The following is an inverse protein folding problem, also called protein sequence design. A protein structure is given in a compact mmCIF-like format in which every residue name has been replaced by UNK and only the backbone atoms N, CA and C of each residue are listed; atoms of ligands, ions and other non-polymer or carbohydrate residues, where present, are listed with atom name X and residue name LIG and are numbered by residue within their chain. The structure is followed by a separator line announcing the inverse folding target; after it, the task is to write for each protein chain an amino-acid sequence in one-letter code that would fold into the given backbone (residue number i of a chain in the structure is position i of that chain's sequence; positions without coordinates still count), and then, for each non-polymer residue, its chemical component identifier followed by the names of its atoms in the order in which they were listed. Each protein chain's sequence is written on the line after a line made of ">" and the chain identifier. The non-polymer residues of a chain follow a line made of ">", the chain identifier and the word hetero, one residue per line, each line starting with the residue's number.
data_IF_846848814872
#
_entry.id   IF_846848814872
#
_cell.length_a   1.000
_cell.length_b   1.000
_cell.length_c   1.000
_cell.angle_alpha   90.00
_cell.angle_beta   90.00
_cell.angle_gamma   90.00
#
_symmetry.space_group_name_H-M   'P 1'
#
loop_
_entity.id
_entity.type
_entity.pdbx_description
1 polymer ?
#
# COMPACT_ATOMS: atom_id res chain seq x y z
N UNK A 1 2.38 4.88 -22.47
CA UNK A 1 1.75 5.92 -22.82
C UNK A 1 3.54 6.87 -24.05
N UNK A 2 4.06 7.43 -23.47
CA UNK A 2 5.24 8.52 -24.11
C UNK A 2 5.74 7.71 -25.19
N UNK A 3 6.39 5.91 -25.09
CA UNK A 3 6.75 5.42 -25.58
C UNK A 3 6.59 4.90 -27.31
N UNK A 4 5.02 4.47 -26.91
CA UNK A 4 4.25 4.23 -27.64
C UNK A 4 4.17 5.59 -28.78
N UNK A 5 3.59 6.79 -28.17
CA UNK A 5 3.60 7.93 -28.88
C UNK A 5 4.97 8.36 -29.79
N UNK A 6 6.14 8.02 -29.73
CA UNK A 6 6.64 8.11 -30.38
C UNK A 6 7.10 7.22 -31.83
N UNK A 7 6.94 6.03 -31.23
CA UNK A 7 6.88 5.18 -32.20
C UNK A 7 6.00 4.92 -33.28
N UNK A 8 5.06 5.48 -32.54
CA UNK A 8 3.73 5.60 -33.94
C UNK A 8 3.95 6.93 -34.79
N UNK A 9 4.72 7.89 -34.01
CA UNK A 9 5.36 9.11 -35.02
C UNK A 9 6.44 8.68 -36.06
N UNK A 10 7.24 7.74 -35.34
CA UNK A 10 8.00 7.15 -35.83
C UNK A 10 7.78 6.28 -37.44
N UNK A 11 6.86 5.49 -37.28
CA UNK A 11 6.20 4.57 -38.57
C UNK A 11 5.29 5.79 -39.29
N UNK A 12 4.54 6.63 -39.12
CA UNK A 12 4.09 7.57 -39.63
C UNK A 12 5.30 8.58 -40.53
N UNK A 13 6.50 8.81 -39.95
CA UNK A 13 7.34 9.77 -40.39
C UNK A 13 7.88 8.40 -41.84
N UNK A 14 8.10 6.86 -41.37
CA UNK A 14 8.73 6.43 -42.26
C UNK A 14 8.15 6.29 -43.79
N UNK A 15 6.53 6.18 -43.55
CA UNK A 15 5.46 6.50 -44.56
C UNK A 15 5.47 7.75 -45.29
N UNK A 16 5.41 8.49 -44.47
CA UNK A 16 5.53 9.89 -45.46
C UNK A 16 6.78 10.61 -45.73
N UNK A 17 7.98 9.96 -45.52
CA UNK A 17 9.09 10.36 -45.88
C UNK A 17 9.49 9.08 -47.16
N UNK A 18 9.10 8.04 -47.29
CA UNK A 18 8.54 7.52 -48.69
C UNK A 18 7.55 8.12 -49.78
N UNK A 19 6.81 8.77 -49.23
CA UNK A 19 5.64 9.09 -49.89
C UNK A 19 6.01 10.71 -50.26
N UNK A 20 6.94 10.98 -50.26
CA UNK A 20 7.71 12.35 -50.05
C UNK A 20 8.80 11.99 -51.70
N UNK A 21 9.70 11.04 -50.93
CA UNK A 21 10.53 10.77 -52.03
C UNK A 21 9.98 10.19 -53.34
N UNK A 22 8.77 9.31 -53.55
CA UNK A 22 8.17 8.88 -54.45
C UNK A 22 7.93 10.02 -55.63
N UNK A 23 7.23 11.21 -54.41
CA UNK A 23 6.77 12.57 -55.22
C UNK A 23 8.11 13.12 -55.83
N UNK A 24 8.99 13.42 -55.01
CA UNK A 24 10.17 14.18 -55.87
C UNK A 24 11.03 13.38 -56.93
N UNK A 25 10.97 11.62 -56.47
CA UNK A 25 11.76 11.23 -58.23
C UNK A 25 10.36 11.56 -59.26
N UNK A 26 9.15 11.54 -59.21
CA UNK A 26 8.09 12.13 -60.65
C UNK A 26 7.99 13.31 -60.44
N UNK A 27 8.68 14.33 -59.53
CA UNK A 27 8.71 15.63 -59.84
C UNK A 27 10.10 15.89 -61.25
N UNK A 28 10.57 15.06 -60.62
CA UNK A 28 12.19 15.18 -61.15
C UNK A 28 12.25 14.39 -62.53
N UNK A 29 10.92 13.31 -62.80
CA UNK A 29 10.95 12.77 -64.12
C UNK A 29 10.33 13.65 -64.49
N UNK A 30 9.35 14.61 -64.52
CA UNK A 30 8.84 15.81 -65.02
C UNK A 30 9.73 16.66 -65.99
N UNK A 31 10.36 17.04 -64.43
CA UNK A 31 11.42 18.42 -65.15
C UNK A 31 12.28 18.10 -66.27
N UNK A 32 12.73 16.96 -65.81
CA UNK A 32 14.27 16.20 -66.90
C UNK A 32 13.39 15.97 -68.37
N UNK A 33 12.11 15.23 -68.49
CA UNK A 33 10.93 15.46 -69.81
C UNK A 33 11.60 16.78 -70.00
N UNK A 34 10.88 17.66 -69.17
CA UNK A 34 10.60 19.13 -69.93
C UNK A 34 11.64 19.77 -70.41
N UNK A 35 13.16 19.20 -69.96
CA UNK A 35 14.35 19.97 -70.46
C UNK A 35 14.94 19.59 -71.63
N UNK A 36 14.83 17.98 -71.97
CA UNK A 36 14.34 17.46 -72.99
C UNK A 36 13.82 18.12 -74.13
N UNK A 37 12.71 18.02 -73.89
CA UNK A 37 11.96 18.38 -74.86
C UNK A 37 12.25 20.15 -75.27
N UNK A 38 12.93 20.87 -74.40
CA UNK A 38 13.10 22.31 -74.10
C UNK A 38 14.18 22.33 -75.06
N UNK A 39 15.34 20.80 -75.52
CA UNK A 39 16.50 20.96 -75.74
C UNK A 39 16.37 20.58 -77.31
N UNK A 40 15.52 19.41 -77.66
CA UNK A 40 15.37 18.51 -78.87
C UNK A 40 13.77 19.55 -79.66
N UNK A 41 13.55 20.51 -78.78
CA UNK A 41 13.02 21.29 -79.63
C UNK A 41 13.50 22.78 -79.93
N UNK A 42 13.76 23.24 -81.08
CA UNK A 42 14.39 24.24 -81.58
C UNK A 42 13.18 25.50 -81.36
N UNK A 43 13.57 26.18 -80.29
CA UNK A 43 12.01 27.21 -79.61
C UNK A 43 12.33 28.55 -79.89
N UNK A 44 11.69 29.13 -81.02
CA UNK A 44 12.08 30.30 -81.60
C UNK A 44 11.55 31.12 -80.81
N UNK A 45 12.19 32.16 -80.76
CA UNK A 45 12.93 33.70 -79.95
C UNK A 45 11.35 34.68 -80.60
N UNK A 46 11.30 35.19 -79.30
CA UNK A 46 10.04 36.03 -79.46
C UNK A 46 10.25 37.00 -81.00
N UNK A 47 11.44 37.25 -80.88
CA UNK A 47 11.41 37.78 -81.86
C UNK A 47 11.23 37.13 -83.56
N UNK A 48 11.43 36.10 -83.31
CA UNK A 48 11.20 34.64 -84.63
C UNK A 48 9.39 34.43 -84.45
N UNK A 49 9.28 34.39 -83.44
CA UNK A 49 7.54 34.34 -83.32
C UNK A 49 7.08 35.65 -83.81
N UNK A 50 7.21 37.03 -83.69
CA UNK A 50 6.63 38.37 -84.18
C UNK A 50 6.72 38.18 -85.88
N UNK A 51 7.62 37.85 -86.40
CA UNK A 51 8.32 38.10 -87.79
C UNK A 51 7.58 36.79 -88.34
N UNK A 52 7.12 35.71 -88.10
CA UNK A 52 6.44 34.41 -88.83
C UNK A 52 5.41 34.48 -88.31
N UNK A 53 4.61 35.46 -87.48
CA UNK A 53 3.16 35.66 -86.93
C UNK A 53 2.41 36.21 -88.72
N UNK A 54 1.20 35.46 -88.74
CA UNK A 54 0.13 35.49 -90.09
C UNK A 54 -0.66 36.61 -90.19
N UNK A 55 -0.71 37.33 -88.75
CA UNK A 55 -1.50 38.73 -88.44
C UNK A 55 -1.64 38.98 -86.80
N UNK A 56 -1.81 40.06 -86.14
CA UNK A 56 -2.44 40.10 -84.75
C UNK A 56 -2.77 39.13 -84.29
N UNK A 57 -3.96 38.74 -84.66
CA UNK A 57 -4.82 37.36 -83.74
C UNK A 57 -3.58 36.13 -83.63
N UNK A 58 -3.21 35.75 -84.35
CA UNK A 58 -2.36 34.68 -84.13
C UNK A 58 -0.40 34.99 -83.42
N UNK A 59 -0.18 36.33 -83.72
CA UNK A 59 0.72 36.54 -82.60
C UNK A 59 0.10 36.66 -81.51
N UNK A 60 -0.79 37.23 -80.79
CA UNK A 60 -1.20 37.06 -80.02
C UNK A 60 -1.78 35.90 -79.14
N UNK A 61 -1.92 35.45 -79.77
CA UNK A 61 -2.52 33.72 -79.22
C UNK A 61 -0.96 32.95 -78.94
N UNK A 62 0.16 32.82 -80.07
CA UNK A 62 1.44 32.64 -79.80
C UNK A 62 2.15 33.26 -78.63
N UNK A 63 1.65 33.92 -78.51
CA UNK A 63 3.03 35.13 -77.24
C UNK A 63 2.11 34.45 -75.97
N UNK A 64 0.64 34.03 -75.67
CA UNK A 64 -0.36 33.77 -74.35
C UNK A 64 0.49 32.50 -74.30
N UNK A 65 0.63 31.70 -75.11
CA UNK A 65 1.21 30.08 -75.32
C UNK A 65 2.19 30.40 -74.67
N UNK A 66 3.41 30.41 -75.00
CA UNK A 66 4.75 30.85 -74.92
C UNK A 66 4.95 31.23 -73.26
N UNK A 67 3.90 32.35 -72.97
CA UNK A 67 4.10 32.71 -71.64
C UNK A 67 3.11 31.78 -70.52
N UNK A 68 2.33 30.90 -70.80
CA UNK A 68 1.31 30.06 -70.44
C UNK A 68 2.84 28.65 -69.75
N UNK A 69 3.61 28.63 -71.08
CA UNK A 69 5.25 27.47 -71.20
C UNK A 69 6.05 27.69 -70.02
N UNK A 70 6.16 29.24 -69.85
CA UNK A 70 7.62 29.81 -68.93
C UNK A 70 6.87 29.74 -67.64
N UNK A 71 5.46 30.19 -67.50
CA UNK A 71 4.63 30.45 -65.82
C UNK A 71 4.43 28.81 -65.52
N UNK A 72 4.69 28.03 -66.89
CA UNK A 72 4.56 26.05 -65.86
C UNK A 72 6.13 25.64 -65.76
N UNK A 73 7.26 26.02 -66.64
CA UNK A 73 8.71 25.80 -66.26
C UNK A 73 9.01 25.85 -65.18
N UNK A 74 8.27 27.43 -64.35
CA UNK A 74 8.87 27.96 -63.39
C UNK A 74 8.02 27.20 -62.19
N UNK A 75 6.80 26.90 -62.49
CA UNK A 75 6.12 26.35 -61.84
C UNK A 75 6.63 24.42 -61.40
N UNK A 76 7.01 23.92 -62.24
CA UNK A 76 7.79 22.72 -62.20
C UNK A 76 9.10 22.62 -61.56
N UNK A 77 9.82 23.54 -61.72
CA UNK A 77 11.36 23.85 -60.83
C UNK A 77 10.96 24.14 -59.60
N UNK A 78 10.20 24.93 -59.39
CA UNK A 78 9.68 25.59 -57.78
C UNK A 78 8.89 23.91 -56.92
N UNK A 79 8.16 23.47 -57.98
CA UNK A 79 7.68 21.73 -57.59
C UNK A 79 8.82 20.84 -56.68
N UNK A 80 9.84 20.84 -57.71
CA UNK A 80 10.89 20.19 -57.26
C UNK A 80 11.93 20.09 -56.17
N UNK A 81 12.11 22.03 -56.40
CA UNK A 81 12.66 22.73 -55.27
C UNK A 81 11.66 22.24 -53.66
N UNK A 82 10.35 22.28 -53.94
CA UNK A 82 9.55 22.24 -52.85
C UNK A 82 9.58 20.77 -52.30
N UNK A 83 9.71 19.56 -53.19
CA UNK A 83 9.94 18.14 -52.82
C UNK A 83 11.15 17.86 -52.23
N UNK A 84 12.20 17.77 -52.80
CA UNK A 84 13.70 18.14 -52.12
C UNK A 84 13.51 18.28 -50.73
N UNK A 85 13.37 19.55 -50.69
CA UNK A 85 12.63 20.33 -49.25
C UNK A 85 12.29 19.47 -47.95
N UNK A 86 11.32 19.11 -48.85
CA UNK A 86 10.08 18.13 -47.93
C UNK A 86 10.71 17.07 -47.65
N UNK A 87 11.65 16.64 -48.49
CA UNK A 87 12.61 15.20 -47.87
C UNK A 87 13.38 15.20 -46.85
N UNK A 88 14.20 16.27 -47.21
CA UNK A 88 15.22 16.60 -46.35
C UNK A 88 14.81 16.41 -45.02
N UNK A 89 13.58 17.85 -44.98
CA UNK A 89 13.18 18.31 -43.56
C UNK A 89 12.46 16.89 -42.97
N UNK A 90 12.13 16.29 -43.58
CA UNK A 90 11.10 14.63 -43.20
C UNK A 90 12.26 13.63 -42.54
N UNK A 91 13.51 13.70 -42.98
CA UNK A 91 14.47 12.86 -43.16
C UNK A 91 15.40 13.37 -41.99
N UNK A 92 15.27 14.46 -41.53
CA UNK A 92 15.69 15.24 -40.26
C UNK A 92 14.86 15.16 -39.19
N UNK A 93 13.21 15.37 -39.42
CA UNK A 93 12.45 14.82 -38.32
C UNK A 93 12.74 13.52 -37.98
N UNK A 94 12.50 12.15 -38.74
CA UNK A 94 12.82 10.87 -38.64
C UNK A 94 14.16 10.77 -37.50
N UNK A 95 15.28 11.35 -37.98
CA UNK A 95 16.43 10.76 -37.11
C UNK A 95 16.47 11.75 -35.93
N UNK A 96 15.58 12.96 -35.61
CA UNK A 96 15.32 13.31 -33.87
C UNK A 96 14.51 12.28 -33.47
N UNK A 97 13.29 11.86 -33.80
CA UNK A 97 12.78 10.50 -33.76
C UNK A 97 13.35 9.32 -33.11
N UNK A 98 13.83 9.02 -33.83
CA UNK A 98 15.18 8.04 -33.69
C UNK A 98 16.08 8.23 -31.92
N UNK A 99 16.83 8.88 -32.12
CA UNK A 99 17.49 9.56 -30.94
C UNK A 99 16.52 9.53 -29.70
N UNK A 100 15.42 10.22 -29.75
CA UNK A 100 14.34 10.37 -28.77
C UNK A 100 13.74 8.94 -28.08
N UNK A 101 13.26 7.64 -29.25
CA UNK A 101 13.49 6.55 -28.86
C UNK A 101 14.16 5.67 -27.90
N UNK A 102 15.53 5.91 -28.96
CA UNK A 102 16.48 5.04 -27.99
C UNK A 102 16.79 5.69 -26.24
N UNK A 103 17.09 7.09 -26.57
CA UNK A 103 16.80 8.07 -25.17
C UNK A 103 15.71 7.03 -24.20
N UNK A 104 14.70 6.93 -24.56
CA UNK A 104 13.47 7.04 -23.65
C UNK A 104 13.68 5.20 -23.08
N UNK A 105 14.04 4.29 -24.33
CA UNK A 105 13.97 2.89 -24.33
C UNK A 105 15.47 3.14 -23.04
N UNK A 106 16.41 3.46 -23.33
CA UNK A 106 17.17 3.59 -22.16
C UNK A 106 16.96 4.26 -20.61
N UNK A 107 16.31 4.99 -20.58
CA UNK A 107 15.87 5.43 -19.56
C UNK A 107 14.94 4.74 -18.99
N UNK A 108 13.70 3.54 -19.80
CA UNK A 108 12.83 2.76 -19.08
C UNK A 108 13.77 1.62 -18.69
N UNK A 109 14.91 1.26 -19.51
CA UNK A 109 15.57 0.07 -18.71
C UNK A 109 16.63 0.61 -17.49
N UNK A 110 16.93 1.45 -17.30
CA UNK A 110 17.73 1.98 -16.21
C UNK A 110 16.31 2.35 -15.18
N UNK A 111 15.19 2.55 -14.67
CA UNK A 111 14.26 3.00 -14.35
C UNK A 111 13.72 1.16 -13.78
N UNK A 112 13.73 0.65 -14.86
CA UNK A 112 13.37 -1.11 -14.70
C UNK A 112 14.45 -1.39 -13.67
N UNK A 113 15.65 -1.13 -13.78
CA UNK A 113 17.17 -2.15 -13.24
C UNK A 113 17.41 -1.60 -11.79
N UNK A 114 16.28 -0.23 -11.37
CA UNK A 114 16.89 0.43 -10.23
C UNK A 114 15.43 0.10 -9.34
N UNK A 115 14.14 -0.43 -10.06
CA UNK A 115 12.97 -1.02 -9.26
C UNK A 115 13.48 -2.71 -8.82
N UNK A 116 13.91 -2.90 -9.91
CA UNK A 116 14.76 -4.64 -9.28
C UNK A 116 15.47 -4.33 -8.41
N UNK A 117 16.56 -3.61 -8.05
CA UNK A 117 17.21 -4.12 -7.07
C UNK A 117 16.96 -3.19 -5.81
N UNK A 118 15.69 -1.91 -5.76
CA UNK A 118 14.53 -1.85 -4.91
C UNK A 118 13.86 -2.56 -4.27
N UNK A 119 13.33 -3.39 -5.07
CA UNK A 119 12.64 -5.09 -4.58
C UNK A 119 13.66 -5.81 -4.18
N UNK A 120 14.98 -6.41 -4.57
CA UNK A 120 15.99 -7.14 -4.03
C UNK A 120 16.62 -6.70 -2.83
N UNK A 121 16.69 -5.45 -2.50
CA UNK A 121 17.02 -4.64 -0.80
C UNK A 121 15.58 -5.32 0.07
N UNK A 122 14.28 -5.00 -0.36
CA UNK A 122 13.67 -5.11 0.38
C UNK A 122 13.43 -6.46 1.04
N UNK A 123 13.29 -7.17 0.03
CA UNK A 123 13.63 -9.04 0.26
C UNK A 123 14.93 -8.99 1.11
N UNK A 124 15.69 -8.73 0.87
CA UNK A 124 16.92 -8.66 1.89
C UNK A 124 16.50 -8.40 3.53
N UNK A 125 15.95 -6.59 3.42
CA UNK A 125 15.61 -6.31 4.83
C UNK A 125 14.33 -7.13 5.03
N UNK A 126 13.10 -7.72 4.61
CA UNK A 126 12.44 -8.73 5.31
C UNK A 126 12.93 -9.69 5.91
N UNK A 127 13.79 -10.52 5.12
CA UNK A 127 14.59 -11.59 5.55
C UNK A 127 15.35 -11.35 6.66
N UNK A 128 16.22 -10.11 6.74
CA UNK A 128 16.62 -10.08 8.27
C UNK A 128 16.14 -9.91 9.29
N UNK A 129 14.99 -8.99 8.93
CA UNK A 129 13.56 -8.52 9.88
C UNK A 129 12.83 -9.94 10.71
N UNK A 130 12.75 -11.51 9.62
CA UNK A 130 12.34 -12.22 9.93
C UNK A 130 13.20 -13.62 10.81
N UNK A 131 14.57 -13.09 10.49
CA UNK A 131 15.53 -13.81 11.17
C UNK A 131 15.53 -13.48 12.49
N UNK A 132 15.84 -11.83 12.73
CA UNK A 132 15.61 -11.03 14.02
C UNK A 132 14.44 -11.76 14.99
N UNK A 133 13.39 -12.18 14.14
CA UNK A 133 12.09 -12.15 15.30
C UNK A 133 12.10 -13.36 15.60
N UNK A 134 12.57 -14.14 14.59
CA UNK A 134 12.41 -15.95 15.06
C UNK A 134 13.82 -15.93 16.20
N UNK A 135 14.99 -14.90 16.33
CA UNK A 135 15.91 -15.40 17.55
C UNK A 135 15.33 -14.58 18.98
N UNK A 136 14.77 -13.40 18.60
CA UNK A 136 13.58 -12.75 19.56
C UNK A 136 12.79 -13.92 20.33
N UNK A 137 12.00 -14.84 19.17
CA UNK A 137 10.95 -15.78 19.62
C UNK A 137 11.43 -16.96 20.69
N UNK A 138 12.59 -17.41 19.99
CA UNK A 138 13.52 -18.31 20.95
C UNK A 138 13.97 -17.91 22.17
N UNK A 139 14.15 -16.87 22.07
CA UNK A 139 14.70 -15.86 23.84
C UNK A 139 13.79 -15.65 24.52
N UNK A 140 12.94 -15.38 24.11
CA UNK A 140 11.91 -15.54 24.90
C UNK A 140 10.92 -16.80 25.18
N UNK A 141 10.91 -17.84 24.05
CA UNK A 141 10.62 -18.91 24.41
C UNK A 141 11.74 -19.93 25.89
N UNK A 142 12.86 -19.50 25.79
CA UNK A 142 13.77 -19.76 27.02
C UNK A 142 13.59 -19.43 28.09
N UNK A 143 13.49 -18.11 28.18
CA UNK A 143 12.86 -17.61 29.48
C UNK A 143 11.91 -18.00 30.13
N UNK A 144 10.63 -17.94 29.62
CA UNK A 144 9.02 -18.59 30.09
C UNK A 144 9.71 -19.89 29.94
N UNK A 145 10.51 -21.04 29.97
CA UNK A 145 10.87 -22.23 30.42
C UNK A 145 11.50 -22.30 31.46
N UNK A 146 12.42 -21.13 31.73
CA UNK A 146 13.09 -21.21 33.05
C UNK A 146 12.37 -20.54 34.30
N UNK A 147 11.72 -19.80 33.89
CA UNK A 147 10.43 -19.13 35.00
C UNK A 147 9.68 -20.15 34.94
N UNK A 148 8.95 -20.85 33.98
CA UNK A 148 8.40 -22.54 34.33
C UNK A 148 8.91 -22.82 35.21
N UNK A 149 10.64 -23.56 35.24
CA UNK A 149 11.38 -24.02 35.78
C UNK A 149 11.56 -23.84 37.46
N UNK A 150 11.83 -22.23 37.68
CA UNK A 150 11.54 -21.61 38.94
C UNK A 150 10.58 -21.54 39.94
N UNK A 151 9.32 -21.33 38.89
CA UNK A 151 7.85 -21.63 39.82
C UNK A 151 7.56 -23.01 40.44
N UNK A 152 8.37 -23.93 39.65
CA UNK A 152 8.12 -24.92 40.26
C UNK A 152 9.19 -25.63 41.08
N UNK A 153 10.26 -25.09 41.17
CA UNK A 153 11.83 -24.99 42.45
C UNK A 153 10.67 -24.29 43.54
N UNK A 154 10.57 -23.23 43.63
CA UNK A 154 9.77 -22.90 44.31
C UNK A 154 8.11 -23.08 45.44
N UNK A 155 7.70 -24.09 44.53
CA UNK A 155 6.75 -24.45 45.15
C UNK A 155 6.88 -25.77 45.80
N UNK A 156 7.68 -26.40 45.48
CA UNK A 156 8.54 -27.58 46.06
C UNK A 156 9.32 -27.31 47.36
N UNK A 157 9.88 -25.92 47.20
CA UNK A 157 10.51 -25.44 48.60
C UNK A 157 9.15 -25.35 49.55
N UNK A 158 8.10 -24.58 49.11
CA UNK A 158 6.98 -24.11 49.93
C UNK A 158 6.70 -25.72 50.79
N UNK A 159 6.42 -26.53 49.96
CA UNK A 159 5.58 -27.84 50.48
C UNK A 159 6.61 -28.25 51.20
N UNK A 160 7.91 -28.33 50.89
CA UNK A 160 8.91 -28.71 51.84
C UNK A 160 8.99 -27.77 53.14
N UNK A 161 8.76 -26.77 53.23
CA UNK A 161 8.87 -26.14 54.23
C UNK A 161 7.62 -26.28 55.10
N UNK A 162 6.78 -26.32 54.65
CA UNK A 162 5.09 -26.38 55.07
C UNK A 162 5.39 -27.96 55.71
N UNK A 163 5.95 -29.19 55.60
CA UNK A 163 5.79 -30.41 55.44
C UNK A 163 7.09 -30.11 56.82
N UNK A 164 8.14 -29.46 56.77
CA UNK A 164 9.05 -29.55 58.66
C UNK A 164 8.18 -28.78 59.27
N UNK A 165 7.51 -27.80 59.41
CA UNK A 165 6.66 -27.16 59.82
C UNK A 165 5.82 -28.02 60.74
N UNK A 166 4.89 -28.91 59.79
CA UNK A 166 4.01 -30.03 60.33
C UNK A 166 5.11 -31.11 61.15
N UNK A 167 5.75 -31.78 60.77
CA UNK A 167 6.42 -31.96 61.85
C UNK A 167 6.94 -31.76 62.86
N UNK A 168 7.36 -30.59 63.20
CA UNK A 168 7.61 -29.63 64.09
C UNK A 168 6.78 -29.48 65.22
N UNK A 169 5.68 -29.09 64.61
CA UNK A 169 4.62 -28.82 65.20
C UNK A 169 3.74 -30.23 66.15
N UNK A 170 3.78 -31.15 65.09
CA UNK A 170 3.43 -32.57 65.78
C UNK A 170 4.54 -32.65 67.14
N UNK A 171 5.89 -33.08 66.73
CA UNK A 171 6.61 -33.62 67.60
C UNK A 171 6.20 -32.44 69.35
N UNK A 172 6.14 -30.93 69.08
CA UNK A 172 5.97 -30.28 70.14
C UNK A 172 5.02 -30.50 70.80
N UNK A 173 3.45 -30.94 70.01
CA UNK A 173 2.07 -31.78 70.65
C UNK A 173 2.63 -33.14 71.41
N UNK A 174 3.37 -33.61 70.70
CA UNK A 174 3.82 -35.23 71.29
C UNK A 174 4.38 -34.88 72.96
N UNK A 175 5.29 -33.97 72.67
CA UNK A 175 6.12 -33.95 73.81
C UNK A 175 5.37 -33.15 74.95
N UNK A 176 4.31 -32.19 74.74
CA UNK A 176 3.49 -31.58 75.42
C UNK A 176 2.70 -32.40 76.15
N UNK A 177 2.16 -33.86 75.61
CA UNK A 177 0.93 -34.80 75.60
C UNK A 177 1.72 -35.37 76.83
N UNK A 178 3.18 -35.85 76.64
CA UNK A 178 4.07 -36.58 77.70
C UNK A 178 4.35 -36.00 78.62
N UNK A 179 4.17 -34.47 79.03
CA UNK A 179 4.29 -33.94 80.23
C UNK A 179 3.05 -33.40 80.90
N UNK A 180 1.97 -33.84 80.28
CA UNK A 180 0.44 -33.60 80.63
C UNK A 180 0.33 -35.19 81.26
N UNK A 181 0.77 -35.98 81.04
CA UNK A 181 0.67 -37.62 81.08
C UNK A 181 1.88 -37.48 82.69
N UNK A 182 2.35 -36.91 82.59
CA UNK A 182 3.71 -37.20 83.35
C UNK A 182 3.28 -36.50 84.78
N UNK A 183 2.34 -35.13 84.87
CA UNK A 183 1.87 -34.74 85.40
C UNK A 183 0.52 -35.05 86.23
N UNK A 184 -0.53 -35.56 85.30
CA UNK A 184 -1.32 -36.13 85.77
C UNK A 184 -1.03 -37.59 86.68
N UNK A 185 -0.26 -38.44 86.23
CA UNK A 185 0.01 -39.44 87.06
C UNK A 185 0.51 -38.80 88.30
N UNK A 186 1.75 -38.14 88.86
CA UNK A 186 1.87 -37.05 89.57
C UNK A 186 0.55 -36.52 90.50
N UNK A 187 -0.75 -36.28 89.76
CA UNK A 187 -1.81 -35.81 90.36
C UNK A 187 -2.61 -36.46 91.07
N UNK A 188 -2.31 -38.02 90.99
CA UNK A 188 -3.42 -38.84 91.41
C UNK A 188 -3.54 -38.84 92.76
N UNK A 189 -3.56 -37.58 93.49
CA UNK A 189 -3.45 -37.45 95.55
C UNK A 189 -4.60 -36.14 95.19
N UNK A 190 -5.21 -35.71 94.43
CA UNK A 190 -6.51 -35.45 94.60
C UNK A 190 -7.83 -34.45 94.37
N UNK A 191 -8.65 -35.21 94.28
CA UNK A 191 -10.08 -34.98 93.91
C UNK A 191 -10.59 -33.82 92.94
N UNK A 192 -11.50 -34.49 92.00
CA UNK A 192 -12.74 -33.92 91.54
C UNK A 192 -13.12 -32.74 91.40
N UNK A 193 -14.23 -32.88 89.94
CA UNK A 193 -15.04 -32.04 89.47
C UNK A 193 -15.05 -30.96 88.49
N UNK A 194 -15.25 -30.76 87.07
CA UNK A 194 -16.61 -31.40 86.78
C UNK A 194 -17.61 -29.68 85.48
N UNK A 195 -17.95 -30.27 84.91
CA UNK A 195 -18.50 -29.89 83.37
C UNK A 195 -18.41 -28.82 82.91
N UNK A 196 -18.78 -28.77 81.39
CA UNK A 196 -19.61 -28.13 81.04
C UNK A 196 -19.04 -26.74 79.94
N UNK A 197 -20.19 -26.92 78.54
CA UNK A 197 -20.97 -26.32 78.32
C UNK A 197 -20.38 -25.02 76.66
N UNK A 198 -21.31 -24.96 75.84
CA UNK A 198 -20.99 -23.90 74.79
C UNK A 198 -20.36 -24.03 73.11
N UNK A 199 -20.31 -23.62 72.22
CA UNK A 199 -21.10 -22.41 71.34
C UNK A 199 -20.80 -21.02 71.03
N UNK A 200 -20.94 -20.66 69.88
CA UNK A 200 -21.72 -20.74 68.85
C UNK A 200 -21.68 -19.76 67.74
N UNK A 201 -21.57 -20.02 66.41
CA UNK A 201 -21.25 -18.60 65.43
C UNK A 201 -21.83 -18.47 64.19
N UNK A 202 -22.80 -18.85 63.89
CA UNK A 202 -23.39 -17.47 62.66
C UNK A 202 -22.45 -17.77 60.99
N UNK A 203 -23.34 -17.26 59.94
CA UNK A 203 -22.56 -17.05 58.53
C UNK A 203 -22.69 -15.17 57.86
N UNK A 204 -23.02 -14.81 57.01
CA UNK A 204 -23.14 -15.57 55.23
C UNK A 204 -22.50 -14.84 54.46
N UNK A 205 -22.49 -15.07 53.01
CA UNK A 205 -21.57 -14.38 52.08
C UNK A 205 -22.46 -13.30 51.40
N UNK A 206 -21.95 -12.35 50.41
CA UNK A 206 -22.08 -11.41 49.60
C UNK A 206 -21.54 -11.63 48.39
N UNK A 207 -21.94 -11.35 47.14
CA UNK A 207 -21.85 -11.29 46.32
C UNK A 207 -22.46 -9.71 44.86
N UNK A 208 -21.32 -8.79 44.69
CA UNK A 208 -21.33 -8.11 43.65
C UNK A 208 -20.77 -7.92 42.50
N UNK A 209 -20.52 -7.50 41.41
CA UNK A 209 -21.88 -6.63 40.45
C UNK A 209 -21.02 -5.99 39.94
N UNK A 210 -21.15 -6.35 38.23
CA UNK A 210 -20.11 -5.76 37.47
C UNK A 210 -20.42 -4.24 37.06
N UNK A 211 -19.93 -3.19 36.68
CA UNK A 211 -20.74 -2.08 36.30
C UNK A 211 -20.06 -1.91 34.57
N UNK A 212 -20.89 -1.98 33.58
CA UNK A 212 -20.59 -0.88 32.38
C UNK A 212 -19.56 0.00 32.06
N UNK A 213 -18.10 -0.06 32.19
CA UNK A 213 -17.50 1.41 32.23
C UNK A 213 -17.45 1.37 30.86
N UNK A 214 -17.69 2.28 30.32
CA UNK A 214 -17.45 2.99 28.75
C UNK A 214 -16.06 3.04 28.44
N UNK A 215 -15.45 2.34 27.55
CA UNK A 215 -14.36 2.20 27.49
C UNK A 215 -13.12 2.98 27.02
N UNK A 216 -12.73 3.70 27.96
CA UNK A 216 -11.05 4.13 27.56
C UNK A 216 -10.94 5.46 26.36
N UNK A 217 -12.29 6.04 25.93
CA UNK A 217 -11.72 6.78 24.53
C UNK A 217 -11.53 6.17 23.06
N UNK A 218 -11.90 4.79 22.90
CA UNK A 218 -12.22 3.85 21.78
C UNK A 218 -13.55 4.49 21.10
N UNK A 219 -13.51 4.64 19.73
CA UNK A 219 -14.55 4.88 19.29
C UNK A 219 -14.37 3.74 17.86
N UNK A 220 -15.65 3.22 17.72
CA UNK A 220 -16.17 2.41 16.27
C UNK A 220 -15.82 3.27 15.65
N UNK A 221 -14.76 2.28 14.39
CA UNK A 221 -14.80 2.85 13.13
C UNK A 221 -15.38 3.10 12.14
N UNK A 222 -16.58 2.57 12.02
CA UNK A 222 -17.05 2.36 10.75
C UNK A 222 -18.47 3.10 11.71
N UNK A 223 -19.59 3.00 10.63
CA UNK A 223 -21.31 3.68 10.58
C UNK A 223 -21.84 2.10 10.85
N UNK A 224 -22.49 1.95 12.41
CA UNK A 224 -22.61 0.98 12.73
C UNK A 224 -23.96 0.09 11.72
N UNK A 225 -24.55 1.04 11.02
CA UNK A 225 -25.17 0.52 9.93
C UNK A 225 -24.53 0.30 8.68
N UNK A 226 -23.28 0.35 8.67
CA UNK A 226 -22.60 -0.18 7.32
C UNK A 226 -22.31 -1.22 7.57
N UNK A 227 -21.31 -1.54 8.92
CA UNK A 227 -20.83 -3.01 9.18
C UNK A 227 -21.25 -3.78 9.81
N UNK A 228 -21.22 -5.09 9.20
CA UNK A 228 -21.57 -6.91 9.50
C UNK A 228 -21.96 -6.54 11.13
N UNK A 229 -22.60 -7.21 11.60
CA UNK A 229 -23.28 -7.52 13.14
C UNK A 229 -22.09 -8.56 13.71
N UNK A 230 -21.49 -8.16 15.17
CA UNK A 230 -20.42 -8.71 15.03
C UNK A 230 -19.99 -10.13 15.25
N UNK A 231 -21.44 -11.25 15.85
CA UNK A 231 -21.20 -12.61 15.07
C UNK A 231 -20.81 -12.79 13.88
N UNK A 232 -20.34 -12.07 13.05
CA UNK A 232 -19.54 -12.56 11.86
C UNK A 232 -18.08 -11.82 11.64
N UNK A 233 -18.02 -10.84 12.18
CA UNK A 233 -16.23 -10.58 12.42
C UNK A 233 -15.12 -11.61 12.77
N UNK A 234 -14.23 -11.86 11.67
CA UNK A 234 -13.29 -12.93 11.87
C UNK A 234 -12.27 -12.22 12.83
N UNK A 235 -11.30 -12.57 12.89
CA UNK A 235 -9.97 -12.38 13.92
C UNK A 235 -8.93 -13.02 12.70
N UNK A 236 -7.66 -11.84 12.58
CA UNK A 236 -6.78 -12.64 11.94
C UNK A 236 -5.63 -11.89 12.25
N UNK A 237 -4.91 -10.89 11.73
CA UNK A 237 -3.73 -9.58 12.48
C UNK A 237 -4.38 -8.97 13.53
N UNK A 238 -5.85 -8.50 12.88
CA UNK A 238 -6.76 -7.70 13.46
C UNK A 238 -8.29 -8.59 13.92
N UNK A 239 -9.26 -7.59 13.03
CA UNK A 239 -10.39 -8.14 12.95
C UNK A 239 -10.84 -7.88 11.71
N UNK A 240 -11.52 -8.53 11.24
CA UNK A 240 -12.28 -8.34 9.64
C UNK A 240 -13.73 -7.72 10.37
N UNK A 241 -14.03 -6.53 9.46
CA UNK A 241 -15.87 -6.04 9.74
C UNK A 241 -16.22 -5.92 8.01
N UNK A 242 -16.95 -6.77 7.58
CA UNK A 242 -17.35 -6.53 6.15
C UNK A 242 -18.56 -5.34 6.07
N UNK A 243 -18.14 -4.72 5.52
CA UNK A 243 -18.87 -3.20 4.95
C UNK A 243 -18.95 -2.84 3.70
N UNK A 244 -20.16 -2.32 3.05
CA UNK A 244 -19.69 -2.22 1.72
C UNK A 244 -18.33 -1.02 1.23
N UNK A 245 -18.13 -1.15 0.15
CA UNK A 245 -17.36 0.03 -0.31
C UNK A 245 -17.53 1.16 0.03
N UNK A 246 -16.67 2.25 -0.35
CA UNK A 246 -16.56 3.80 -0.31
C UNK A 246 -17.30 3.98 1.20
N UNK A 247 -17.43 2.98 2.31
CA UNK A 247 -17.73 2.94 4.28
C UNK A 247 -16.69 4.41 4.31
N UNK A 248 -17.07 5.43 5.28
CA UNK A 248 -15.95 6.13 5.51
C UNK A 248 -15.78 5.14 6.89
N UNK A 249 -14.13 5.71 7.28
CA UNK A 249 -13.61 4.52 8.31
C UNK A 249 -13.54 6.13 9.28
N UNK A 250 -13.57 6.03 10.61
CA UNK A 250 -13.63 6.76 11.23
C UNK A 250 -12.31 6.26 12.20
N UNK A 251 -11.38 7.40 12.64
CA UNK A 251 -10.41 7.35 13.56
C UNK A 251 -11.09 6.74 14.95
N UNK A 252 -10.69 5.55 15.43
CA UNK A 252 -10.80 5.10 16.92
C UNK A 252 -10.23 6.08 18.02
N UNK A 253 -9.26 6.69 17.68
CA UNK A 253 -8.84 7.59 19.08
C UNK A 253 -8.20 8.99 18.95
N UNK A 254 -7.84 9.99 19.62
CA UNK A 254 -7.89 10.68 19.29
C UNK A 254 -6.00 10.67 18.63
N UNK A 255 -5.38 11.24 17.25
CA UNK A 255 -3.89 10.72 17.42
C UNK A 255 -3.62 11.59 15.50
N UNK A 256 -2.67 11.36 15.13
CA UNK A 256 -1.47 11.77 14.26
C UNK A 256 -1.41 10.52 12.97
N UNK A 257 -1.97 10.63 11.99
CA UNK A 257 -2.05 9.75 11.09
C UNK A 257 -0.31 9.92 10.36
N UNK A 258 0.07 8.46 10.51
CA UNK A 258 2.10 8.38 10.18
C UNK A 258 2.14 7.76 9.60
N UNK A 259 1.60 7.22 8.57
CA UNK A 259 1.43 5.69 7.81
C UNK A 259 0.57 5.73 6.30
N UNK A 260 0.40 5.44 5.63
CA UNK A 260 -0.16 4.96 4.48
C UNK A 260 0.31 3.83 3.60
N UNK A 261 -0.16 2.92 3.77
CA UNK A 261 0.06 1.27 2.66
C UNK A 261 1.11 0.37 3.18
N UNK A 262 -0.03 -0.62 3.45
CA UNK A 262 0.85 -1.62 4.60
C UNK A 262 0.49 -2.66 3.83
N UNK A 263 1.98 -3.85 3.44
CA UNK A 263 2.06 -4.46 2.59
C UNK A 263 1.51 -5.94 2.44
N UNK A 264 0.12 -6.02 2.01
CA UNK A 264 -0.73 -7.17 2.01
C UNK A 264 -2.28 -6.64 2.21
N UNK A 265 -2.09 -5.32 2.79
CA UNK A 265 -3.17 -4.89 3.50
C UNK A 265 -3.83 -3.42 2.57
N UNK A 266 -2.91 -2.99 1.29
CA UNK A 266 -3.42 -2.16 0.25
C UNK A 266 -2.41 -0.80 0.36
N UNK A 267 -2.37 -0.13 -0.89
CA UNK A 267 -1.58 0.70 -0.92
C UNK A 267 -1.84 2.06 0.33
N UNK A 268 -3.11 2.23 -0.01
CA UNK A 268 -3.87 3.17 1.19
C UNK A 268 -4.31 3.29 2.44
N UNK A 269 -4.03 2.09 3.16
CA UNK A 269 -3.85 1.37 4.64
C UNK A 269 -3.28 2.46 5.43
N UNK A 270 -4.51 3.29 6.23
CA UNK A 270 -3.19 4.11 7.14
C UNK A 270 -2.86 3.18 8.84
N UNK A 271 -1.98 4.04 9.25
CA UNK A 271 -1.66 4.34 10.52
C UNK A 271 -1.65 5.06 11.47
N UNK A 272 -3.05 5.20 12.53
CA UNK A 272 -3.17 5.79 13.40
C UNK A 272 -2.42 6.15 14.62
N UNK A 273 -1.37 6.93 15.32
CA UNK A 273 -0.88 6.90 16.44
C UNK A 273 -1.72 7.71 17.10
N UNK A 274 -2.37 7.09 18.37
CA UNK A 274 -2.92 7.92 19.09
C UNK A 274 -2.14 8.32 20.02
N UNK A 275 -2.98 9.75 20.44
CA UNK A 275 -2.18 10.52 21.71
C UNK A 275 -2.34 9.32 23.07
N UNK A 276 -3.21 9.05 23.39
CA UNK A 276 -3.08 8.15 24.39
C UNK A 276 -3.08 6.27 24.30
N UNK A 277 -2.44 5.47 24.76
CA UNK A 277 -2.83 4.38 24.49
C UNK A 277 -4.01 3.42 24.79
N UNK A 278 -4.39 2.72 24.17
CA UNK A 278 -5.70 1.92 23.78
C UNK A 278 -5.18 0.49 24.47
N UNK A 279 -5.59 -0.03 25.37
CA UNK A 279 -4.85 -1.22 26.92
C UNK A 279 -3.89 -1.35 25.85
N UNK A 280 -2.42 -0.54 26.33
CA UNK A 280 -1.38 -0.52 25.84
C UNK A 280 -0.75 -0.75 25.13
N UNK A 281 -1.51 -0.27 23.63
CA UNK A 281 -1.33 -0.02 22.41
C UNK A 281 -1.12 1.16 21.95
N UNK A 282 -0.40 2.06 20.86
CA UNK A 282 -0.18 3.18 20.76
C UNK A 282 -0.42 3.60 18.85
N UNK A 283 -0.73 2.09 18.20
CA UNK A 283 -0.92 2.60 17.33
C UNK A 283 -2.16 1.45 16.26
N UNK A 284 -2.37 2.18 15.50
CA UNK A 284 -4.11 1.11 15.10
C UNK A 284 -3.30 1.20 13.84
N UNK A 285 -3.87 0.17 12.80
CA UNK A 285 -3.68 0.00 11.42
C UNK A 285 -5.56 0.09 10.63
N UNK A 286 -5.72 0.40 9.77
CA UNK A 286 -6.96 0.29 8.87
C UNK A 286 -6.52 -0.21 7.72
N UNK A 287 -6.79 -1.65 7.80
CA UNK A 287 -6.44 -2.60 6.23
C UNK A 287 -7.49 -2.35 5.33
N UNK A 288 -7.23 -2.33 4.04
CA UNK A 288 -8.07 -2.49 2.54
C UNK A 288 -8.74 -1.63 2.29
N UNK A 289 -8.56 0.05 2.93
CA UNK A 289 -8.98 1.20 2.83
C UNK A 289 -8.53 1.15 1.18
N UNK A 290 -9.58 2.31 0.64
CA UNK A 290 -9.23 3.03 -0.88
C UNK A 290 -9.26 4.51 -0.69
N UNK A 291 -9.11 5.23 -2.12
CA UNK A 291 -8.20 6.04 -2.32
C UNK A 291 -8.97 7.55 -1.66
N UNK A 292 -10.10 6.97 -1.57
CA UNK A 292 -11.14 8.05 -1.37
C UNK A 292 -10.91 8.93 0.37
N UNK A 293 -11.42 9.87 0.60
CA UNK A 293 -11.36 10.50 1.72
C UNK A 293 -10.12 10.36 2.31
N UNK A 294 -9.17 10.15 2.03
CA UNK A 294 -8.03 10.03 2.70
C UNK A 294 -7.21 11.07 2.98
N UNK A 295 -7.44 11.65 4.40
CA UNK A 295 -6.32 12.50 5.15
C UNK A 295 -4.40 12.43 5.13
N UNK A 296 -3.88 13.51 4.63
CA UNK A 296 -2.68 13.16 4.68
C UNK A 296 -1.78 12.49 6.20
N UNK A 297 -0.97 11.63 5.85
CA UNK A 297 0.14 11.82 6.89
C UNK A 297 0.58 13.16 7.31
N UNK A 298 0.71 13.29 8.68
CA UNK A 298 0.78 14.11 9.53
C UNK A 298 -0.30 15.02 10.05
N UNK A 299 -1.40 14.53 9.56
CA UNK A 299 -2.69 15.19 10.26
C UNK A 299 -2.83 14.86 11.45
N UNK A 300 -3.38 14.70 12.55
CA UNK A 300 -4.07 14.90 13.85
C UNK A 300 -5.48 14.86 13.07
N UNK A 301 -6.46 13.49 14.30
CA UNK A 301 -7.31 13.65 14.17
C UNK A 301 -7.75 13.38 15.75
N UNK A 302 -9.49 13.79 15.76
CA UNK A 302 -10.07 13.57 16.90
C UNK A 302 -10.89 12.20 16.52
N UNK A 303 -11.19 11.58 17.87
CA UNK A 303 -11.71 10.03 17.60
C UNK A 303 -13.21 10.44 17.24
N UNK A 304 -13.64 9.46 16.60
CA UNK A 304 -14.43 9.66 15.70
C UNK A 304 -14.34 10.72 14.04
N UNK A 305 -13.71 11.06 14.00
CA UNK A 305 -12.76 12.23 12.56
C UNK A 305 -13.64 11.15 11.26
N UNK A 306 -14.03 11.42 10.44
CA UNK A 306 -13.44 10.82 9.33
C UNK A 306 -11.79 10.86 8.88
N UNK A 307 -11.52 9.29 8.51
CA UNK A 307 -10.23 10.13 8.01
C UNK A 307 -9.36 9.04 6.48
N UNK A 308 -10.46 8.26 6.03
CA UNK A 308 -10.26 7.09 5.07
C UNK A 308 -11.68 6.86 4.69
N UNK A 309 -11.80 5.69 3.99
CA UNK A 309 -12.69 5.12 3.31
C UNK A 309 -12.60 3.60 2.90
N UNK A 310 -13.39 2.83 2.84
CA UNK A 310 -13.20 1.49 2.86
C UNK A 310 -13.30 0.89 0.89
N UNK A 311 -12.61 0.35 0.66
CA UNK A 311 -11.62 0.09 -0.50
C UNK A 311 -13.09 -0.48 -1.43
N UNK A 312 -13.13 0.58 -2.53
CA UNK A 312 -14.62 0.32 -3.42
C UNK A 312 -14.60 -1.40 -3.88
N UNK A 313 -14.10 -2.32 -3.63
CA UNK A 313 -14.16 -3.49 -4.21
C UNK A 313 -12.68 -4.46 -3.37
N UNK A 314 -11.56 -5.20 -4.05
CA UNK A 314 -10.97 -6.06 -3.52
C UNK A 314 -9.55 -5.29 -3.51
N UNK A 315 -9.21 -4.50 -2.46
CA UNK A 315 -7.85 -4.03 -2.30
C UNK A 315 -6.81 -4.87 -1.21
N UNK A 316 -5.93 -4.68 -1.54
CA UNK A 316 -4.63 -5.67 -0.94
C UNK A 316 -4.53 -7.20 -1.18
N UNK A 317 -4.78 -7.86 -0.13
CA UNK A 317 -4.66 -9.53 -0.19
C UNK A 317 -6.23 -9.85 0.70
N UNK A 318 -7.52 -9.96 -0.29
CA UNK A 318 -8.91 -9.38 0.10
C UNK A 318 -10.32 -10.41 -0.81
N UNK A 319 -11.07 -10.96 0.02
CA UNK A 319 -11.95 -11.34 -0.92
C UNK A 319 -13.18 -10.37 -1.43
N UNK A 320 -13.14 -8.97 -0.77
CA UNK A 320 -14.09 -7.99 -1.23
C UNK A 320 -14.25 -6.93 -0.02
N UNK A 321 -15.13 -6.19 -0.18
CA UNK A 321 -15.40 -4.50 0.69
C UNK A 321 -15.35 -5.36 1.89
N UNK A 322 -14.52 -4.98 2.24
CA UNK A 322 -14.09 -5.16 4.27
C UNK A 322 -13.17 -3.84 4.55
N UNK A 323 -13.33 -3.38 6.22
CA UNK A 323 -12.36 -2.80 7.21
C UNK A 323 -11.21 -4.44 7.33
N UNK A 324 -10.46 -4.31 7.66
CA UNK A 324 -9.49 -5.48 8.58
C UNK A 324 -8.99 -4.34 9.73
N UNK A 325 -9.06 -3.83 10.68
CA UNK A 325 -8.33 -2.93 11.94
C UNK A 325 -7.85 -3.97 13.09
N UNK A 326 -6.63 -3.23 13.32
CA UNK A 326 -5.64 -3.69 14.34
C UNK A 326 -4.67 -3.24 15.53
N UNK A 327 -3.93 -3.65 15.93
CA UNK A 327 -2.87 -2.85 16.43
C UNK A 327 -1.48 -3.19 15.94
N UNK A 328 -0.69 -2.24 15.53
CA UNK A 328 0.51 -2.04 15.25
C UNK A 328 1.60 -1.78 15.82
N UNK A 329 3.06 -2.35 14.89
CA UNK A 329 4.61 -1.44 15.73
C UNK A 329 4.51 -0.03 15.32
N UNK A 330 5.42 0.39 15.69
CA UNK A 330 5.74 2.09 15.19
C UNK A 330 6.11 1.83 13.62
N UNK A 331 6.43 0.97 13.22
CA UNK A 331 6.62 0.09 11.61
C UNK A 331 5.39 0.74 11.07
N UNK A 332 4.19 0.77 11.49
CA UNK A 332 3.02 0.14 11.23
C UNK A 332 2.69 -1.32 10.60
N UNK A 333 3.91 -1.83 11.48
CA UNK A 333 3.20 -3.67 11.01
C UNK A 333 2.40 -4.29 11.87
N UNK A 334 1.15 -4.62 11.45
CA UNK A 334 0.46 -5.83 12.79
C UNK A 334 0.76 -6.65 12.62
N UNK A 335 0.45 -6.34 14.42
CA UNK A 335 0.89 -7.07 15.10
C UNK A 335 0.10 -8.48 16.15
N UNK A 336 -0.78 -8.42 15.36
CA UNK A 336 -1.52 -9.88 15.60
C UNK A 336 -1.77 -10.62 16.76
N UNK A 337 -1.04 -10.62 17.88
CA UNK A 337 -1.25 -10.83 19.52
C UNK A 337 -2.48 -10.00 20.25
N UNK A 338 -2.34 -8.69 19.51
CA UNK A 338 -3.61 -7.91 19.95
C UNK A 338 -4.90 -8.06 19.35
N UNK A 339 -5.64 -8.37 18.61
CA UNK A 339 -6.75 -9.22 17.82
C UNK A 339 -7.69 -9.18 18.91
N UNK A 340 -7.42 -10.10 19.76
CA UNK A 340 -8.39 -10.28 21.03
C UNK A 340 -8.87 -9.34 21.78
N UNK A 341 -7.78 -8.33 21.95
CA UNK A 341 -8.32 -7.09 22.29
C UNK A 341 -9.01 -5.87 21.68
N UNK A 342 -8.44 -5.83 20.46
CA UNK A 342 -9.35 -5.28 19.62
C UNK A 342 -10.63 -5.68 19.23
N UNK A 343 -10.98 -6.83 18.83
CA UNK A 343 -12.11 -7.49 18.83
C UNK A 343 -13.05 -7.15 20.64
N UNK A 344 -12.33 -6.99 21.56
CA UNK A 344 -13.20 -6.78 22.67
C UNK A 344 -13.65 -5.31 22.86
N UNK A 345 -12.98 -4.19 22.71
CA UNK A 345 -13.03 -2.72 22.14
C UNK A 345 -13.99 -2.42 21.12
N UNK A 346 -13.94 -3.37 19.83
CA UNK A 346 -15.07 -3.05 18.30
C UNK A 346 -16.61 -3.32 19.53
N UNK A 347 -16.06 -4.65 20.02
CA UNK A 347 -17.39 -5.36 20.51
C UNK A 347 -18.37 -4.52 21.96
N UNK A 348 -17.10 -3.67 23.04
CA UNK A 348 -17.59 -3.34 23.42
C UNK A 348 -18.32 -1.35 22.89
N UNK A 349 -17.85 -0.98 21.90
CA UNK A 349 -18.04 -0.02 21.24
C UNK A 349 -18.89 0.41 20.12
N UNK A 350 -19.06 -1.09 19.21
CA UNK A 350 -20.79 -1.30 19.05
C UNK A 350 -21.76 -1.20 19.86
N UNK A 351 -21.75 -1.73 20.85
CA UNK A 351 -23.40 -2.12 21.59
C UNK A 351 -23.61 -0.65 22.91
N UNK A 352 -22.52 0.26 22.99
CA UNK A 352 -22.25 1.30 23.53
C UNK A 352 -22.84 2.77 22.89
#
# INVERSE_FOLDING_TARGET
>A
AQLQKVHSQLIAAQIRLRQLEAYEAHAEQVLANQLVASYESDNPDVVTVVLNSTGFADLLERLSFMQRVRKQDINIVNQVRAARRAVAAEATRLGKLQVREQTLVAQVLSERNGLARTQASLWRQRATVAQFRAIKAGQRASAQAEVNRLQGQLSQLQAALAAAAARAAAAARAAQAARVAQTAAQSSSSSSGGGGGGGGGFTPAIATGSAPSSSGGFTFPLPKSAASPPGTWSPDQGVDISAPGDTPEYAVCSGTIVLHGIGGFGPWAPVLHCDGSLDGYSYVYYGHAGPADQLAIGTHVGAGQVMSSIGPGIVGISTGPHLEIGFADASGSPIGAGAGTMMSLLQAAYNG
#
